data_IF_070199120893
#
_entry.id   IF_070199120893
#
_cell.length_a   1.000
_cell.length_b   1.000
_cell.length_c   1.000
_cell.angle_alpha   90.00
_cell.angle_beta   90.00
_cell.angle_gamma   90.00
#
_symmetry.space_group_name_H-M   'P 1'
#
loop_
_entity.id
_entity.type
_entity.pdbx_description
1 polymer ?
#
# COMPACT_ATOMS: atom_id res chain seq x y z
N UNK A 1 3.63 26.73 -21.22
CA UNK A 1 3.06 27.46 -19.67
C UNK A 1 1.86 26.71 -19.09
N UNK A 2 2.27 25.48 -18.88
CA UNK A 2 0.88 24.49 -18.37
C UNK A 2 1.16 24.78 -16.60
N UNK A 3 0.11 25.65 -16.45
CA UNK A 3 0.12 26.17 -14.69
C UNK A 3 -0.06 25.09 -13.90
N UNK A 4 1.26 24.95 -12.68
CA UNK A 4 0.95 23.79 -11.98
C UNK A 4 0.36 24.32 -10.44
N UNK A 5 -1.11 23.91 -10.77
CA UNK A 5 -1.50 24.13 -9.78
C UNK A 5 -1.98 22.82 -8.86
N UNK A 6 -1.54 22.62 -7.27
CA UNK A 6 -1.71 21.42 -6.93
C UNK A 6 -3.05 20.49 -6.44
N UNK A 7 -3.09 19.35 -7.23
CA UNK A 7 -4.28 18.42 -6.83
C UNK A 7 -5.20 18.70 -5.74
N UNK A 8 -4.38 19.07 -4.37
CA UNK A 8 -4.33 19.56 -3.28
C UNK A 8 -5.58 20.68 -3.18
N UNK A 9 -5.19 21.83 -5.00
CA UNK A 9 -5.71 22.74 -4.75
C UNK A 9 -7.03 22.50 -5.02
N UNK A 10 -7.87 24.02 -3.99
CA UNK A 10 -9.40 23.83 -4.02
C UNK A 10 -10.05 24.52 -5.96
N UNK A 11 -8.70 24.43 -6.53
CA UNK A 11 -8.93 24.99 -7.92
C UNK A 11 -9.45 23.48 -8.75
N UNK A 12 -8.93 22.21 -8.18
CA UNK A 12 -9.28 21.46 -9.12
C UNK A 12 -10.90 20.29 -7.95
N UNK A 13 -10.79 20.81 -7.20
CA UNK A 13 -12.10 20.69 -6.69
C UNK A 13 -13.48 20.47 -7.53
N UNK A 14 -13.88 21.42 -8.47
CA UNK A 14 -14.61 21.35 -9.41
C UNK A 14 -14.37 20.45 -10.28
N UNK A 15 -13.17 19.83 -10.78
CA UNK A 15 -12.98 18.75 -11.41
C UNK A 15 -12.98 17.60 -11.09
N UNK A 16 -12.70 17.95 -9.69
CA UNK A 16 -12.11 16.25 -8.85
C UNK A 16 -13.86 15.67 -8.56
N UNK A 17 -14.50 17.05 -8.16
CA UNK A 17 -16.34 16.57 -8.25
C UNK A 17 -16.93 16.49 -9.09
N UNK A 18 -16.73 16.92 -10.71
CA UNK A 18 -17.39 16.30 -11.51
C UNK A 18 -17.08 14.64 -11.93
N UNK A 19 -15.46 14.94 -11.88
CA UNK A 19 -14.74 13.26 -11.96
C UNK A 19 -15.46 11.91 -11.11
N UNK A 20 -16.09 12.20 -9.69
CA UNK A 20 -16.46 11.53 -8.81
C UNK A 20 -18.17 11.70 -9.10
N UNK A 21 -18.75 12.71 -9.25
CA UNK A 21 -20.04 12.94 -9.94
C UNK A 21 -20.00 11.65 -11.35
N UNK A 22 -19.43 11.47 -12.35
CA UNK A 22 -19.06 10.50 -13.88
C UNK A 22 -19.25 9.09 -13.27
N UNK A 23 -18.15 9.05 -12.14
CA UNK A 23 -17.88 7.88 -11.79
C UNK A 23 -19.32 7.16 -10.85
N UNK A 24 -19.49 8.18 -9.97
CA UNK A 24 -21.22 7.44 -9.63
C UNK A 24 -22.31 7.58 -10.53
N UNK A 25 -22.39 8.30 -11.26
CA UNK A 25 -23.40 8.06 -12.11
C UNK A 25 -23.33 6.40 -12.98
N UNK A 26 -22.21 6.65 -13.36
CA UNK A 26 -21.52 5.37 -14.26
C UNK A 26 -22.33 3.95 -13.43
N UNK A 27 -21.53 3.86 -11.67
CA UNK A 27 -22.11 2.84 -11.02
C UNK A 27 -23.56 2.31 -11.02
N UNK A 28 -24.55 3.52 -11.28
CA UNK A 28 -25.50 3.42 -11.28
C UNK A 28 -25.89 2.64 -12.16
N UNK A 29 -25.67 2.77 -13.49
CA UNK A 29 -25.94 2.48 -14.74
C UNK A 29 -25.82 1.31 -15.58
N UNK A 30 -25.99 1.24 -16.83
CA UNK A 30 -25.50 -0.24 -17.58
C UNK A 30 -24.28 -0.78 -17.40
N UNK A 31 -24.03 -2.46 -17.30
CA UNK A 31 -22.90 -2.97 -16.92
C UNK A 31 -21.60 -1.86 -18.47
N UNK A 32 -21.84 -1.46 -19.03
CA UNK A 32 -20.97 -1.01 -20.26
C UNK A 32 -20.35 -0.07 -19.85
N UNK A 33 -20.99 1.18 -18.56
CA UNK A 33 -20.21 2.45 -18.20
C UNK A 33 -19.39 1.97 -17.24
N UNK A 34 -20.48 0.16 -16.46
CA UNK A 34 -18.82 0.22 -15.49
C UNK A 34 -18.04 -0.34 -15.74
N UNK A 35 -17.76 -0.93 -16.86
CA UNK A 35 -16.65 -1.08 -17.66
C UNK A 35 -15.54 -0.08 -18.22
N UNK A 36 -16.44 1.02 -18.62
CA UNK A 36 -15.83 2.22 -18.42
C UNK A 36 -14.59 3.02 -17.41
N UNK A 37 -15.62 2.86 -16.11
CA UNK A 37 -15.12 3.43 -14.94
C UNK A 37 -13.65 2.20 -15.14
N UNK A 38 -13.78 1.20 -14.84
CA UNK A 38 -13.26 0.06 -14.73
C UNK A 38 -11.56 -0.04 -15.60
N UNK A 39 -12.20 0.30 -16.81
CA UNK A 39 -11.02 1.09 -17.58
C UNK A 39 -10.22 1.78 -17.47
N UNK A 40 -11.38 3.14 -16.85
CA UNK A 40 -10.33 4.31 -16.80
C UNK A 40 -9.64 4.80 -15.81
N UNK A 41 -10.29 4.14 -14.52
CA UNK A 41 -9.43 4.25 -13.44
C UNK A 41 -8.10 3.03 -13.22
N UNK A 42 -8.53 2.24 -14.16
CA UNK A 42 -7.16 1.11 -14.07
C UNK A 42 -6.27 1.91 -14.51
N UNK A 43 -6.64 1.98 -16.19
CA UNK A 43 -5.12 2.89 -16.64
C UNK A 43 -4.89 4.17 -16.28
N UNK A 44 -5.72 5.16 -15.35
CA UNK A 44 -5.18 6.33 -14.74
C UNK A 44 -4.52 5.64 -13.69
N UNK A 45 -4.58 4.76 -12.86
CA UNK A 45 -4.04 4.29 -11.47
C UNK A 45 -2.61 3.68 -12.15
N UNK A 46 -2.59 2.72 -13.21
CA UNK A 46 -1.21 2.28 -13.81
C UNK A 46 -0.17 3.64 -14.28
N UNK A 47 -0.91 4.70 -15.50
CA UNK A 47 -0.14 5.83 -15.42
C UNK A 47 0.64 6.54 -14.53
N UNK A 48 -0.20 7.06 -13.60
CA UNK A 48 0.21 7.72 -12.34
C UNK A 48 1.27 6.77 -11.80
N UNK A 49 1.14 5.25 -11.20
CA UNK A 49 2.20 4.83 -10.77
C UNK A 49 3.20 4.72 -11.39
N UNK A 50 3.26 4.25 -12.77
CA UNK A 50 5.18 4.28 -13.72
C UNK A 50 5.16 6.10 -13.88
N UNK A 51 4.85 6.88 -13.41
CA UNK A 51 5.35 8.18 -13.72
C UNK A 51 6.22 8.29 -12.28
N UNK A 52 5.41 8.07 -11.07
CA UNK A 52 6.16 8.21 -9.76
C UNK A 52 7.20 7.35 -9.59
N UNK A 53 6.89 6.23 -10.06
CA UNK A 53 7.95 5.08 -10.23
C UNK A 53 9.48 6.03 -11.10
N UNK A 54 8.88 6.36 -12.66
CA UNK A 54 9.62 6.59 -13.27
C UNK A 54 10.84 8.25 -12.24
N UNK A 55 9.70 9.16 -11.70
CA UNK A 55 10.09 10.18 -10.97
C UNK A 55 11.07 10.02 -9.64
N UNK A 56 10.76 8.57 -9.10
CA UNK A 56 11.93 8.42 -7.95
C UNK A 56 12.74 7.58 -8.58
N UNK A 57 12.53 6.55 -9.45
CA UNK A 57 14.00 5.79 -10.25
C UNK A 57 14.53 6.55 -11.10
N UNK A 58 14.36 7.48 -11.30
CA UNK A 58 15.25 8.33 -12.18
C UNK A 58 16.87 8.13 -12.08
N UNK A 59 17.49 7.77 -13.41
CA UNK A 59 18.40 7.24 -13.73
C UNK A 59 19.89 8.48 -13.49
N UNK A 60 20.29 8.68 -12.04
CA UNK A 60 21.26 9.01 -11.71
C UNK A 60 22.84 7.68 -11.86
N UNK A 61 22.81 7.39 -13.28
CA UNK A 61 24.13 6.52 -13.59
C UNK A 61 23.75 5.35 -13.01
N UNK A 62 23.66 4.23 -13.80
CA UNK A 62 24.09 3.06 -13.74
C UNK A 62 23.04 1.86 -13.70
N UNK A 63 23.00 1.10 -14.50
CA UNK A 63 22.68 -0.15 -14.60
C UNK A 63 22.65 -1.60 -13.05
N UNK A 64 21.47 -2.36 -12.99
CA UNK A 64 21.61 -3.64 -12.36
C UNK A 64 21.06 -3.14 -10.70
N UNK A 65 19.57 -3.57 -10.47
CA UNK A 65 19.87 -4.60 -9.67
C UNK A 65 20.38 -5.80 -9.52
N UNK A 66 21.32 -6.01 -8.19
CA UNK A 66 20.90 -7.24 -8.27
C UNK A 66 21.12 -7.51 -6.51
N UNK A 67 20.03 -8.19 -6.00
CA UNK A 67 20.58 -8.79 -4.58
C UNK A 67 22.26 -9.10 -4.43
N UNK A 68 22.73 -8.28 -3.49
CA UNK A 68 23.81 -8.10 -3.67
C UNK A 68 24.46 -6.55 -2.71
N UNK A 69 25.09 -7.00 -1.66
CA UNK A 69 25.90 -5.59 -0.70
C UNK A 69 26.63 -4.79 -1.79
N UNK A 70 26.01 -3.65 -1.52
CA UNK A 70 26.78 -2.49 -2.48
C UNK A 70 26.17 -1.13 -2.81
N UNK A 71 26.48 -0.44 -2.45
CA UNK A 71 26.46 0.96 -1.59
C UNK A 71 26.13 2.29 -0.81
N UNK A 72 26.84 1.59 0.50
CA UNK A 72 26.80 2.91 1.30
C UNK A 72 27.57 3.78 0.67
N UNK A 73 27.30 5.32 0.22
CA UNK A 73 27.70 6.35 0.03
C UNK A 73 26.92 7.09 -0.01
N UNK A 74 26.96 8.09 0.84
CA UNK A 74 26.58 9.50 1.43
C UNK A 74 25.08 10.49 1.20
N UNK A 75 23.82 10.42 2.31
CA UNK A 75 24.39 11.17 3.02
C UNK A 75 24.40 12.50 3.02
N UNK A 76 23.72 13.25 3.47
CA UNK A 76 23.54 14.95 4.09
C UNK A 76 23.07 15.80 3.01
N UNK A 77 21.63 16.50 2.83
CA UNK A 77 21.41 17.84 2.93
C UNK A 77 19.75 18.21 2.90
N UNK A 78 19.29 18.42 3.63
CA UNK A 78 19.48 19.31 5.32
C UNK A 78 18.00 19.82 5.97
N UNK A 79 18.55 20.18 7.24
CA UNK A 79 17.21 20.96 8.25
C UNK A 79 16.28 21.83 8.13
N UNK A 80 15.17 22.27 8.81
CA UNK A 80 15.14 23.32 9.42
C UNK A 80 13.00 22.95 9.22
N UNK A 81 13.34 23.84 10.82
CA UNK A 81 11.82 23.66 12.06
C UNK A 81 10.65 24.37 11.49
N UNK A 82 9.81 24.55 12.49
CA UNK A 82 8.78 25.03 12.57
C UNK A 82 7.29 25.25 13.02
N UNK A 83 6.58 24.74 13.56
CA UNK A 83 5.38 25.19 14.88
C UNK A 83 4.42 26.24 14.18
N UNK A 84 2.86 25.13 14.58
CA UNK A 84 1.54 25.71 14.91
C UNK A 84 0.80 27.03 14.52
N UNK A 85 -0.19 26.79 14.47
CA UNK A 85 -2.07 26.49 15.08
C UNK A 85 -2.75 26.34 13.98
N UNK A 86 -4.12 25.52 14.70
CA UNK A 86 -5.55 25.35 14.41
C UNK A 86 -6.24 25.86 14.42
N UNK A 87 -7.59 26.64 13.87
CA UNK A 87 -8.51 25.88 14.00
C UNK A 87 -10.06 26.05 12.97
N UNK A 88 -11.09 25.01 13.00
CA UNK A 88 -11.61 24.29 13.09
C UNK A 88 -12.77 23.70 12.51
N UNK A 89 -13.41 22.86 12.39
CA UNK A 89 -14.23 21.79 12.64
C UNK A 89 -15.43 21.34 11.23
N UNK A 90 -15.54 20.25 10.54
CA UNK A 90 -15.67 18.78 11.66
C UNK A 90 -16.41 18.07 10.27
N UNK A 91 -15.86 16.66 10.17
CA UNK A 91 -16.82 15.59 9.91
C UNK A 91 -15.73 14.33 8.98
N UNK A 92 -15.57 13.24 9.82
CA UNK A 92 -14.68 12.05 10.34
C UNK A 92 -14.14 11.02 9.11
N UNK A 93 -13.27 10.80 8.61
CA UNK A 93 -11.59 10.62 9.76
C UNK A 93 -10.35 10.07 9.41
N UNK A 94 -10.07 10.97 8.40
CA UNK A 94 -9.11 10.84 7.56
C UNK A 94 -8.69 11.94 7.05
N UNK A 95 -8.03 13.26 7.66
CA UNK A 95 -7.88 14.37 7.10
C UNK A 95 -6.81 15.31 7.26
N UNK A 96 -6.03 15.86 6.44
CA UNK A 96 -4.78 16.54 6.49
C UNK A 96 -4.72 17.40 6.99
N UNK A 97 -3.78 18.01 7.88
CA UNK A 97 -3.36 19.55 8.57
C UNK A 97 -2.78 20.12 7.30
N UNK A 98 -3.32 21.19 6.98
CA UNK A 98 -3.07 21.86 5.81
C UNK A 98 -2.09 23.42 6.84
N UNK A 99 -1.19 23.84 6.79
CA UNK A 99 -1.14 24.63 5.56
C UNK A 99 0.71 25.12 6.03
N UNK A 100 1.41 25.14 4.82
CA UNK A 100 2.94 26.01 4.87
C UNK A 100 3.45 25.86 3.62
N UNK A 101 3.36 26.97 3.00
CA UNK A 101 4.22 27.45 1.86
C UNK A 101 5.81 27.36 1.64
N UNK A 102 6.30 26.00 1.62
CA UNK A 102 7.82 25.94 1.69
C UNK A 102 8.08 24.82 0.70
N UNK A 103 8.63 24.70 -0.59
CA UNK A 103 9.33 23.49 -1.84
C UNK A 103 8.80 23.54 -2.60
N UNK A 104 9.29 24.20 -3.85
CA UNK A 104 8.38 24.07 -5.46
C UNK A 104 9.57 22.84 -6.04
N UNK A 105 10.38 21.89 -4.96
CA UNK A 105 10.66 20.43 -5.50
C UNK A 105 10.82 19.75 -4.83
N UNK A 106 9.62 19.32 -4.23
CA UNK A 106 9.36 18.21 -3.18
C UNK A 106 7.67 17.95 -4.09
N UNK A 107 7.21 18.60 -4.54
CA UNK A 107 5.80 18.68 -4.69
C UNK A 107 5.62 17.41 -5.95
N UNK A 108 6.33 17.04 -7.11
CA UNK A 108 6.02 16.50 -7.59
C UNK A 108 5.63 14.84 -7.28
N UNK A 109 6.82 14.25 -7.05
CA UNK A 109 6.41 12.82 -5.84
C UNK A 109 4.88 12.71 -5.32
N UNK A 110 5.07 13.53 -4.23
CA UNK A 110 3.85 13.72 -3.31
C UNK A 110 2.29 13.65 -4.12
N UNK A 111 2.53 14.81 -4.86
CA UNK A 111 1.24 15.29 -5.83
C UNK A 111 0.56 13.83 -6.98
N UNK A 112 1.70 13.45 -7.51
CA UNK A 112 1.41 11.54 -7.88
C UNK A 112 1.37 10.43 -6.91
N UNK A 113 1.54 10.51 -5.87
CA UNK A 113 1.22 9.65 -4.30
C UNK A 113 -0.08 9.79 -4.26
N UNK A 114 -0.50 11.10 -3.96
CA UNK A 114 -1.64 11.93 -3.78
C UNK A 114 -2.98 11.34 -4.55
N UNK A 115 -2.15 11.60 -5.81
CA UNK A 115 -3.38 11.26 -7.35
C UNK A 115 -3.75 9.75 -7.20
N UNK A 116 -2.70 8.71 -6.51
CA UNK A 116 -2.63 7.10 -6.82
C UNK A 116 -3.29 6.66 -5.45
N UNK A 117 -3.31 7.91 -4.03
CA UNK A 117 -4.10 7.42 -3.17
C UNK A 117 -5.73 7.62 -3.33
N UNK A 118 -5.83 8.82 -3.64
CA UNK A 118 -7.39 9.29 -4.92
C UNK A 118 -7.51 7.94 -5.65
N UNK A 119 -6.92 7.32 -6.50
CA UNK A 119 -7.37 6.62 -7.45
C UNK A 119 -7.51 5.51 -6.53
N UNK A 120 -7.23 4.75 -5.93
CA UNK A 120 -7.02 3.53 -4.91
C UNK A 120 -8.86 3.65 -4.56
N UNK A 121 -9.06 4.70 -3.70
CA UNK A 121 -10.28 5.15 -3.25
C UNK A 121 -11.12 4.86 -3.87
N UNK A 122 -11.40 5.11 -5.72
CA UNK A 122 -12.23 5.28 -6.18
C UNK A 122 -12.02 3.97 -6.86
N UNK A 123 -10.91 3.43 -6.86
CA UNK A 123 -11.34 1.76 -7.71
C UNK A 123 -12.16 0.90 -6.70
N UNK A 124 -11.65 1.02 -5.14
CA UNK A 124 -12.16 0.65 -4.15
C UNK A 124 -14.08 0.74 -4.59
N UNK A 125 -14.30 1.40 -4.25
CA UNK A 125 -15.63 2.80 -4.69
C UNK A 125 -16.29 1.85 -5.74
N UNK A 126 -15.58 1.63 -6.77
CA UNK A 126 -16.27 1.13 -7.91
C UNK A 126 -16.30 -0.59 -7.63
N UNK A 127 -15.50 -1.20 -7.01
CA UNK A 127 -15.31 -2.44 -7.24
C UNK A 127 -14.29 -3.07 -7.64
N UNK A 128 -13.30 -2.31 -8.02
CA UNK A 128 -12.47 -2.70 -8.32
C UNK A 128 -10.96 -2.47 -8.09
N UNK A 129 -11.01 -2.63 -6.74
CA UNK A 129 -9.75 -2.50 -5.28
C UNK A 129 -8.89 -3.64 -5.67
N UNK A 130 -9.34 -4.63 -6.68
CA UNK A 130 -8.60 -5.90 -6.70
C UNK A 130 -7.44 -5.57 -7.38
N UNK A 131 -8.06 -4.80 -8.81
CA UNK A 131 -7.14 -4.81 -9.98
C UNK A 131 -5.88 -3.35 -9.03
N UNK A 132 -6.28 -2.81 -8.56
CA UNK A 132 -5.07 -1.89 -7.47
C UNK A 132 -4.29 -2.18 -6.68
N UNK A 133 -5.23 -4.00 -6.14
CA UNK A 133 -3.83 -4.48 -5.16
C UNK A 133 -2.99 -4.84 -6.01
N UNK A 134 -3.10 -5.66 -7.44
CA UNK A 134 -2.81 -6.11 -8.07
C UNK A 134 -1.43 -5.25 -8.81
N UNK A 135 -1.82 -3.98 -8.91
CA UNK A 135 -0.70 -3.21 -9.60
C UNK A 135 0.00 -2.67 -8.71
N UNK A 136 -0.36 -2.54 -7.40
CA UNK A 136 0.66 -1.74 -6.13
C UNK A 136 1.39 -2.92 -6.54
N UNK A 137 0.95 -4.81 -6.21
CA UNK A 137 2.00 -5.72 -5.75
C UNK A 137 2.92 -5.56 -6.96
N UNK A 138 3.02 -5.23 -7.73
CA UNK A 138 3.33 -5.39 -9.12
C UNK A 138 4.89 -4.54 -8.96
N UNK A 139 4.54 -2.96 -8.05
CA UNK A 139 5.25 -2.17 -8.01
C UNK A 139 6.86 -2.47 -7.36
N UNK A 140 7.33 -3.22 -7.06
CA UNK A 140 8.32 -3.83 -6.94
C UNK A 140 9.50 -2.88 -6.50
N UNK A 141 10.04 -2.34 -7.75
CA UNK A 141 10.77 -1.16 -8.04
C UNK A 141 10.82 0.20 -7.11
N UNK A 142 9.34 0.24 -7.53
CA UNK A 142 9.21 1.29 -6.45
C UNK A 142 9.26 1.24 -4.75
N UNK A 143 8.94 0.29 -4.30
CA UNK A 143 8.68 -0.51 -2.96
C UNK A 143 10.17 -0.66 -2.33
N UNK A 144 11.07 -1.32 -3.47
CA UNK A 144 12.30 -1.02 -2.95
C UNK A 144 13.19 0.16 -2.78
N UNK A 145 12.94 1.21 -3.31
CA UNK A 145 13.46 2.46 -3.38
C UNK A 145 12.65 3.22 -2.28
N UNK A 146 11.62 2.91 -1.84
CA UNK A 146 10.74 3.87 -1.41
C UNK A 146 11.20 3.96 0.29
N UNK A 147 11.90 3.52 0.87
CA UNK A 147 12.72 4.07 1.97
C UNK A 147 13.76 4.71 2.09
N UNK A 148 13.99 5.52 0.35
CA UNK A 148 15.25 6.63 0.22
C UNK A 148 13.74 7.38 0.37
N UNK A 149 13.07 7.71 -0.38
CA UNK A 149 11.80 8.80 -0.18
C UNK A 149 12.00 9.90 0.37
N UNK A 150 11.91 11.42 0.54
CA UNK A 150 11.54 12.26 1.54
C UNK A 150 10.18 11.73 2.81
N UNK A 151 10.33 12.17 3.58
CA UNK A 151 9.73 11.28 4.89
C UNK A 151 8.16 11.53 4.10
N UNK A 152 7.86 12.77 3.60
CA UNK A 152 6.31 12.94 3.04
C UNK A 152 5.91 12.21 2.31
N UNK A 153 6.67 11.78 1.18
CA UNK A 153 6.64 10.71 0.07
C UNK A 153 6.14 9.63 0.95
N UNK A 154 6.68 8.99 1.95
CA UNK A 154 7.11 7.97 2.47
C UNK A 154 5.38 7.66 3.18
N UNK A 155 5.33 8.85 4.30
CA UNK A 155 4.07 8.91 4.55
C UNK A 155 2.34 8.29 3.69
N UNK A 156 2.79 9.31 2.37
CA UNK A 156 1.58 8.69 1.23
C UNK A 156 1.86 7.55 0.87
N UNK A 157 2.83 6.96 0.74
CA UNK A 157 3.29 5.46 0.38
C UNK A 157 3.20 4.26 1.39
N UNK A 158 2.73 4.70 2.44
CA UNK A 158 2.52 3.74 3.52
C UNK A 158 0.90 4.06 3.56
N UNK A 159 0.35 5.03 3.40
CA UNK A 159 -1.44 5.32 3.92
C UNK A 159 -1.92 4.70 2.27
N UNK A 160 -1.23 4.41 1.18
CA UNK A 160 -1.87 3.54 0.02
C UNK A 160 -1.91 2.26 0.50
N UNK A 161 -0.37 1.52 0.51
CA UNK A 161 -0.04 0.32 1.35
C UNK A 161 -1.39 0.04 2.22
N UNK A 162 -1.61 0.74 3.51
CA UNK A 162 -2.57 0.62 4.18
C UNK A 162 -4.04 0.04 3.97
N UNK A 163 -4.40 1.05 2.85
CA UNK A 163 -5.82 0.96 2.44
C UNK A 163 -5.84 0.08 1.22
N UNK A 164 -4.79 -0.37 0.51
CA UNK A 164 -4.69 -1.52 -0.42
C UNK A 164 -4.72 -2.91 0.72
N UNK A 165 -3.89 -3.22 1.54
CA UNK A 165 -4.48 -3.93 2.29
C UNK A 165 -5.78 -4.20 2.94
N UNK A 166 -5.97 -3.10 3.42
CA UNK A 166 -7.78 -2.87 4.40
C UNK A 166 -8.77 -3.77 2.88
N UNK A 167 -8.51 -3.01 1.46
CA UNK A 167 -9.51 -3.30 0.60
C UNK A 167 -8.77 -4.86 0.02
N UNK A 168 -8.09 -5.56 0.32
CA UNK A 168 -7.75 -7.24 0.02
C UNK A 168 -8.42 -7.65 0.62
N UNK A 169 -8.52 -7.51 2.03
CA UNK A 169 -9.31 -8.09 3.08
C UNK A 169 -10.71 -7.71 3.44
N UNK A 170 -11.35 -6.58 2.84
CA UNK A 170 -12.70 -6.62 2.44
C UNK A 170 -13.48 -7.26 1.47
N UNK A 171 -12.29 -7.37 0.48
CA UNK A 171 -13.01 -8.48 -1.18
C UNK A 171 -12.95 -9.78 -0.57
N UNK A 172 -12.08 -10.31 0.60
CA UNK A 172 -12.27 -11.43 1.19
C UNK A 172 -13.36 -11.72 2.01
N UNK A 173 -13.90 -11.09 2.83
CA UNK A 173 -15.09 -10.64 3.75
C UNK A 173 -16.61 -10.50 2.96
N UNK A 174 -16.77 -9.98 1.65
CA UNK A 174 -17.54 -10.00 0.94
C UNK A 174 -17.82 -10.97 0.09
N UNK A 175 -18.25 -12.32 0.72
CA UNK A 175 -18.55 -13.94 0.61
C UNK A 175 -19.91 -13.04 -0.04
N UNK A 176 -19.99 -12.77 -1.74
CA UNK A 176 -21.67 -12.56 -2.67
C UNK A 176 -21.85 -13.38 -2.20
N UNK A 177 -23.55 -13.17 -1.69
CA UNK A 177 -24.64 -14.46 -2.32
C UNK A 177 -24.30 -14.30 -3.73
N UNK A 178 -24.84 -15.70 -4.13
CA UNK A 178 -24.48 -16.55 -5.47
C UNK A 178 -25.46 -15.85 -6.54
N UNK A 179 -25.56 -14.53 -6.84
CA UNK A 179 -26.05 -13.81 -7.72
C UNK A 179 -25.38 -12.51 -7.88
N UNK A 180 -24.19 -12.41 -7.94
CA UNK A 180 -23.23 -11.31 -8.30
C UNK A 180 -22.01 -12.12 -8.58
N UNK A 181 -21.79 -12.19 -9.98
CA UNK A 181 -20.67 -12.30 -11.14
C UNK A 181 -19.44 -11.36 -10.83
N UNK A 182 -19.21 -11.20 -9.32
CA UNK A 182 -17.57 -10.85 -9.34
C UNK A 182 -17.03 -11.80 -10.16
N UNK A 183 -16.32 -11.41 -11.23
CA UNK A 183 -15.72 -12.18 -12.24
C UNK A 183 -14.66 -13.20 -11.45
N UNK A 184 -14.76 -14.39 -11.16
CA UNK A 184 -14.21 -15.76 -10.81
C UNK A 184 -12.46 -15.10 -11.00
N UNK A 185 -12.39 -14.84 -11.95
CA UNK A 185 -10.70 -14.57 -12.24
C UNK A 185 -10.09 -13.42 -11.07
N UNK A 186 -10.90 -12.66 -10.86
CA UNK A 186 -11.04 -11.71 -9.49
C UNK A 186 -10.66 -11.96 -8.58
N UNK A 187 -11.51 -13.12 -7.91
CA UNK A 187 -11.23 -13.90 -6.56
C UNK A 187 -10.10 -14.96 -6.59
N UNK A 188 -9.40 -15.35 -7.68
CA UNK A 188 -8.47 -16.27 -7.91
C UNK A 188 -7.04 -15.57 -8.13
N UNK A 189 -6.85 -14.63 -8.43
CA UNK A 189 -5.99 -13.93 -8.18
C UNK A 189 -5.62 -12.33 -7.16
N UNK A 190 -6.78 -12.82 -6.32
CA UNK A 190 -6.75 -11.72 -5.07
C UNK A 190 -5.44 -12.59 -4.43
N UNK A 191 -5.47 -13.77 -3.82
CA UNK A 191 -4.48 -14.20 -2.81
C UNK A 191 -2.68 -14.33 -3.48
N UNK A 192 -2.61 -14.33 -4.83
CA UNK A 192 -1.34 -13.79 -5.55
C UNK A 192 -0.87 -12.62 -5.58
N UNK A 193 -1.91 -11.38 -5.49
CA UNK A 193 -1.78 -9.63 -5.67
C UNK A 193 -1.63 -9.97 -4.38
N UNK A 194 -2.16 -9.94 -3.40
CA UNK A 194 -1.80 -9.80 -1.90
C UNK A 194 -0.45 -10.36 -1.14
N UNK A 195 -0.19 -11.66 -1.90
CA UNK A 195 1.06 -12.24 -2.05
C UNK A 195 2.40 -11.00 -2.34
N UNK A 196 2.06 -11.03 -3.31
CA UNK A 196 2.80 -10.15 -4.43
C UNK A 196 3.29 -8.65 -3.54
N UNK A 197 2.33 -8.60 -3.19
CA UNK A 197 1.80 -7.14 -2.33
C UNK A 197 2.28 -6.83 -0.93
N UNK A 198 2.29 -7.83 -0.43
CA UNK A 198 3.00 -7.79 1.03
C UNK A 198 4.42 -8.20 0.57
N UNK A 199 4.96 -9.29 -0.06
CA UNK A 199 6.41 -9.30 -0.44
C UNK A 199 7.47 -8.51 -0.38
N UNK A 200 6.61 -7.31 -2.30
CA UNK A 200 6.75 -6.01 -2.05
C UNK A 200 7.59 -4.93 -1.05
N UNK A 201 5.87 -4.44 -0.52
CA UNK A 201 5.80 -3.46 0.38
C UNK A 201 6.37 -4.23 1.79
N UNK A 202 6.04 -5.04 2.34
CA UNK A 202 6.45 -5.22 3.31
C UNK A 202 7.33 -4.81 4.42
N UNK A 203 9.12 -5.00 3.47
CA UNK A 203 10.32 -4.43 3.80
C UNK A 203 10.08 -3.00 3.45
N UNK A 204 9.68 -2.35 3.00
CA UNK A 204 9.40 -0.98 2.95
C UNK A 204 8.51 -0.24 4.67
N UNK A 205 7.30 -1.27 4.64
CA UNK A 205 6.74 -1.11 5.80
C UNK A 205 7.69 -1.22 7.49
N UNK A 206 8.64 -2.10 7.21
CA UNK A 206 9.65 -2.26 8.29
C UNK A 206 11.02 -0.86 8.18
N UNK A 207 11.11 -0.46 7.15
CA UNK A 207 12.36 0.45 7.46
C UNK A 207 11.59 2.19 7.19
N UNK A 208 10.22 1.96 6.87
CA UNK A 208 9.87 3.62 6.65
C UNK A 208 9.81 4.12 7.67
N UNK A 209 10.43 5.47 7.88
CA UNK A 209 10.66 6.63 8.87
C UNK A 209 8.70 6.83 9.16
N UNK A 210 8.86 6.41 10.93
CA UNK A 210 7.69 6.93 11.14
C UNK A 210 8.32 8.02 12.04
N UNK A 211 7.98 9.56 11.31
CA UNK A 211 8.42 10.13 11.68
C UNK A 211 8.61 11.00 13.19
N UNK A 212 9.12 11.42 13.84
CA UNK A 212 9.57 11.72 15.01
C UNK A 212 8.73 12.65 15.28
N UNK A 213 8.20 13.66 14.44
CA UNK A 213 7.49 15.07 14.42
C UNK A 213 6.00 15.20 13.70
N UNK A 214 6.03 13.89 12.97
CA UNK A 214 4.30 13.63 12.21
C UNK A 214 4.69 12.27 11.61
N UNK A 215 4.11 11.45 12.55
CA UNK A 215 3.78 10.17 11.69
C UNK A 215 2.73 9.90 11.06
N UNK A 216 3.19 8.86 9.62
CA UNK A 216 2.65 8.80 9.22
C UNK A 216 1.18 8.05 9.42
N UNK A 217 1.37 7.41 10.38
CA UNK A 217 0.22 6.53 10.84
C UNK A 217 0.19 6.53 12.23
N UNK A 218 -1.00 7.08 12.95
CA UNK A 218 -1.18 7.42 14.27
C UNK A 218 -1.15 6.00 14.83
N UNK A 219 -0.73 5.57 16.29
CA UNK A 219 -0.59 4.32 16.85
C UNK A 219 -1.87 3.63 17.02
N UNK A 220 -2.82 4.28 16.60
CA UNK A 220 -4.17 3.24 16.46
C UNK A 220 -4.33 2.42 14.93
N UNK A 221 -3.85 3.28 13.76
CA UNK A 221 -3.44 2.64 12.83
C UNK A 221 -3.01 1.80 12.61
N UNK A 222 -1.40 2.13 13.35
CA UNK A 222 -0.42 1.15 12.75
C UNK A 222 -1.05 -0.03 13.76
N UNK A 223 -2.08 -0.02 14.51
CA UNK A 223 -2.38 -1.05 15.04
C UNK A 223 -3.49 -2.30 14.18
N UNK A 224 -4.10 -1.12 14.06
CA UNK A 224 -5.08 -1.84 13.04
C UNK A 224 -4.59 -2.41 11.26
N UNK A 225 -3.70 -1.95 10.57
CA UNK A 225 -2.79 -2.28 9.95
C UNK A 225 -2.00 -3.57 9.94
N UNK A 226 -1.42 -3.57 11.32
CA UNK A 226 -1.09 -4.38 11.88
C UNK A 226 -1.77 -5.92 11.45
N UNK A 227 -2.78 -5.38 12.34
CA UNK A 227 -4.05 -6.55 12.23
C UNK A 227 -4.21 -6.84 11.12
N UNK A 228 -4.58 -6.27 10.56
CA UNK A 228 -5.10 -6.49 8.56
C UNK A 228 -3.97 -7.16 8.20
N UNK A 229 -2.73 -7.09 8.37
CA UNK A 229 -1.75 -7.47 7.60
C UNK A 229 -1.10 -9.20 8.50
N UNK A 230 -1.98 -9.83 9.24
CA UNK A 230 -2.10 -10.76 10.22
C UNK A 230 -2.87 -11.55 9.86
N UNK A 231 -4.42 -10.63 9.72
CA UNK A 231 -5.25 -11.76 9.48
C UNK A 231 -5.25 -11.97 7.60
N UNK A 232 -4.77 -10.80 6.68
CA UNK A 232 -4.27 -11.08 5.21
C UNK A 232 -3.44 -12.36 5.10
N UNK A 233 -2.25 -12.06 5.93
CA UNK A 233 -1.21 -13.67 6.06
C UNK A 233 -2.22 -15.00 6.51
N UNK A 234 -2.82 -15.24 7.19
CA UNK A 234 -3.55 -15.72 7.71
C UNK A 234 -4.66 -16.60 6.86
N UNK A 235 -5.69 -15.82 6.02
CA UNK A 235 -6.60 -16.36 5.79
C UNK A 235 -6.41 -15.93 4.02
N UNK A 236 -5.14 -15.19 3.70
CA UNK A 236 -5.40 -15.31 1.95
C UNK A 236 -4.15 -16.00 1.17
N UNK A 237 -3.10 -16.41 2.73
CA UNK A 237 -1.75 -16.93 1.90
C UNK A 237 -1.88 -18.14 2.05
N UNK A 238 -1.20 -19.33 1.17
CA UNK A 238 -1.24 -20.90 1.57
C UNK A 238 0.16 -20.70 2.66
N UNK A 239 0.39 -21.83 3.23
CA UNK A 239 1.53 -22.06 4.46
C UNK A 239 2.76 -21.78 3.78
N UNK A 240 3.19 -22.25 2.62
CA UNK A 240 4.65 -21.88 2.08
C UNK A 240 4.55 -20.32 1.68
N UNK A 241 3.43 -19.48 1.67
CA UNK A 241 3.38 -18.27 0.88
C UNK A 241 3.82 -17.81 2.28
N UNK A 242 2.75 -18.30 2.98
CA UNK A 242 3.08 -17.48 4.87
C UNK A 242 4.08 -17.57 5.09
N UNK A 243 4.93 -19.00 5.16
CA UNK A 243 6.22 -18.98 5.31
C UNK A 243 7.34 -18.08 4.82
N UNK A 244 7.30 -17.48 3.70
CA UNK A 244 8.03 -16.47 2.71
C UNK A 244 8.15 -15.19 3.16
N UNK A 245 6.42 -14.78 3.65
CA UNK A 245 6.39 -13.40 4.46
C UNK A 245 6.51 -12.69 4.95
N UNK A 246 6.28 -14.28 6.54
CA UNK A 246 7.10 -14.24 7.49
C UNK A 246 8.68 -14.26 7.51
N UNK A 247 9.06 -15.04 6.88
CA UNK A 247 10.95 -15.08 6.88
C UNK A 247 10.97 -13.53 6.54
N UNK A 248 10.29 -12.98 5.15
CA UNK A 248 10.73 -11.57 4.78
C UNK A 248 10.24 -10.63 5.80
N UNK A 249 9.79 -10.45 6.54
CA UNK A 249 9.31 -9.69 7.68
C UNK A 249 10.52 -9.64 9.09
N UNK A 250 10.63 -10.94 9.44
CA UNK A 250 11.50 -11.35 10.60
C UNK A 250 12.86 -10.66 10.16
N UNK A 251 13.40 -10.61 8.71
CA UNK A 251 14.79 -10.09 8.38
C UNK A 251 14.51 -9.28 8.01
N UNK A 252 13.94 -7.98 7.76
CA UNK A 252 13.88 -6.57 7.48
C UNK A 252 13.41 -6.17 9.05
N UNK A 253 12.31 -6.58 10.11
CA UNK A 253 12.33 -6.01 11.42
C UNK A 253 13.62 -6.31 12.05
N UNK A 254 14.37 -7.20 11.96
CA UNK A 254 15.70 -7.25 12.74
C UNK A 254 16.53 -6.50 12.39
N UNK A 255 16.71 -5.85 10.81
CA UNK A 255 17.56 -5.23 10.19
C UNK A 255 17.22 -3.80 10.66
N UNK A 256 15.91 -3.44 11.47
CA UNK A 256 16.42 -1.51 11.78
C UNK A 256 15.96 -2.07 13.04
N UNK A 257 16.86 -1.16 13.78
CA UNK A 257 16.51 -1.20 15.10
C UNK A 257 16.09 0.23 15.66
N UNK A 258 15.77 0.70 14.75
CA UNK A 258 14.84 2.13 14.91
C UNK A 258 13.84 1.95 14.71
N UNK A 259 13.12 0.93 14.41
CA UNK A 259 11.49 0.70 13.89
C UNK A 259 11.02 -0.36 14.66
N UNK A 260 9.98 -0.65 15.35
CA UNK A 260 9.25 -1.87 15.78
C UNK A 260 7.97 -1.82 15.29
N UNK A 261 7.81 -1.33 13.93
CA UNK A 261 6.80 -1.73 13.11
C UNK A 261 7.18 -2.04 11.64
N UNK A 262 6.20 -2.49 10.99
CA UNK A 262 5.00 -3.73 11.70
C UNK A 262 5.66 -4.75 12.70
N UNK A 263 4.59 -5.10 13.53
CA UNK A 263 4.52 -5.69 14.90
C UNK A 263 3.95 -7.53 14.37
N UNK A 264 4.52 -8.31 14.02
CA UNK A 264 3.46 -9.49 13.51
C UNK A 264 4.18 -10.63 14.14
N UNK A 265 4.75 -10.44 15.20
CA UNK A 265 4.97 -11.29 16.63
C UNK A 265 4.03 -12.23 16.58
N UNK A 266 2.81 -12.32 16.81
CA UNK A 266 1.93 -12.58 17.27
C UNK A 266 1.36 -14.07 16.08
N UNK A 267 1.39 -13.22 14.74
CA UNK A 267 1.01 -14.40 13.38
C UNK A 267 2.01 -15.07 13.38
N UNK A 268 3.67 -14.46 13.58
CA UNK A 268 4.43 -15.36 13.64
C UNK A 268 4.53 -16.67 14.41
N UNK A 269 4.53 -16.70 15.71
CA UNK A 269 4.08 -17.36 16.88
C UNK A 269 3.33 -18.26 16.29
N UNK A 270 1.88 -17.86 15.74
CA UNK A 270 0.89 -18.54 15.86
C UNK A 270 0.87 -19.46 14.32
N UNK A 271 1.65 -18.91 13.33
CA UNK A 271 2.63 -19.98 12.69
C UNK A 271 3.53 -21.01 12.73
N UNK A 272 4.18 -20.66 13.55
CA UNK A 272 5.23 -21.50 14.22
C UNK A 272 4.98 -22.83 15.08
N UNK A 273 3.36 -22.52 15.63
CA UNK A 273 3.01 -23.80 16.52
C UNK A 273 2.21 -24.47 15.83
N UNK A 274 1.46 -23.70 14.48
CA UNK A 274 0.82 -24.37 13.69
C UNK A 274 1.77 -25.65 12.75
N UNK A 275 2.91 -24.82 12.37
CA UNK A 275 3.70 -26.47 11.53
C UNK A 275 4.22 -26.95 12.10
N UNK A 276 4.33 -26.42 13.63
CA UNK A 276 5.06 -27.92 14.74
C UNK A 276 4.08 -29.02 15.20
N UNK A 277 2.95 -28.55 15.08
CA UNK A 277 1.91 -29.34 15.26
C UNK A 277 1.74 -30.28 14.56
N UNK A 278 1.94 -29.92 13.04
CA UNK A 278 1.54 -29.95 11.75
C UNK A 278 2.72 -31.63 11.09
N UNK A 279 3.62 -31.29 11.83
CA UNK A 279 4.93 -31.91 11.68
C UNK A 279 4.89 -33.30 13.03
N UNK A 280 4.54 -32.84 14.34
CA UNK A 280 4.41 -33.95 14.65
C UNK A 280 3.18 -34.78 14.25
N UNK A 281 2.13 -34.40 13.75
CA UNK A 281 1.20 -35.20 13.54
C UNK A 281 1.20 -35.90 11.97
N UNK A 282 2.01 -35.48 11.28
CA UNK A 282 2.54 -36.14 10.00
C UNK A 282 3.69 -37.04 10.31
N UNK A 283 4.88 -36.89 11.75
CA UNK A 283 5.30 -38.33 12.22
C UNK A 283 4.91 -39.37 13.05
N UNK A 284 3.82 -38.76 13.61
CA UNK A 284 2.96 -40.09 14.48
C UNK A 284 2.02 -40.54 13.06
N UNK A 285 1.78 -40.24 12.05
CA UNK A 285 0.64 -40.82 10.77
C UNK A 285 1.91 -41.50 10.33
N UNK A 286 3.14 -41.27 10.24
CA UNK A 286 4.16 -42.48 9.55
C UNK A 286 4.37 -43.71 10.56
N UNK A 287 4.73 -43.27 11.87
CA UNK A 287 4.74 -44.34 12.61
C UNK A 287 3.54 -45.31 13.17
N UNK A 288 2.46 -44.83 12.64
CA UNK A 288 1.29 -45.74 12.64
C UNK A 288 0.81 -46.73 11.66
N UNK A 289 1.75 -46.87 10.45
CA UNK A 289 1.25 -46.93 9.04
C UNK A 289 2.79 -48.48 8.95
N UNK A 290 3.21 -48.47 9.81
CA UNK A 290 4.51 -49.45 9.90
C UNK A 290 4.16 -50.43 11.02
#
# INVERSE_FOLDING_TARGET
MVTEVPVSSRKYDPVRSLAEKIVENNSGSEVLLREVNRYGLSDAFARTLSRLERLVLKPGGGDTCPGGVGWVVRAVQSVGEGVVDRMGGSSWGWREEEEGEVSRLGGAGDKLAAELLWLAEMMAACGVGAEAVWRWGEASGLACVAHLAEPRLQSILVKITALLIKHAKELKTEETPPNKKSSAQQQQLLPQSSKNMLLSWLPFLCQASNGAEAPALTTSEKTQVEKMIEESIETLLGEEEQEQVLRLWLHHFFSNPHSDWPNLQGCYTRWCDRARNQFIARQSATYNKL
#
